data_IF_036441626670
#
_entry.id   IF_036441626670
#
_cell.length_a   1.000
_cell.length_b   1.000
_cell.length_c   1.000
_cell.angle_alpha   90.00
_cell.angle_beta   90.00
_cell.angle_gamma   90.00
#
_symmetry.space_group_name_H-M   'P 1'
#
loop_
_entity.id
_entity.type
_entity.pdbx_description
1 polymer ?
#
# COMPACT_ATOMS: atom_id res chain seq x y z
N UNK A 1 -1.78 11.89 15.07
CA UNK A 1 -1.25 11.23 14.07
C UNK A 1 -0.85 10.25 13.74
N UNK A 2 -0.96 9.22 14.39
CA UNK A 2 0.48 8.31 15.08
C UNK A 2 -0.53 6.82 14.50
N UNK A 3 -0.88 6.29 13.58
CA UNK A 3 -1.00 4.78 13.59
C UNK A 3 -1.86 4.47 11.97
N UNK A 4 -2.53 4.90 12.13
CA UNK A 4 -3.72 5.02 11.07
C UNK A 4 -3.20 5.34 10.39
N UNK A 5 -2.75 6.81 10.07
CA UNK A 5 -2.35 7.56 8.80
C UNK A 5 -0.29 6.97 7.89
N UNK A 6 -0.26 6.07 8.43
CA UNK A 6 1.21 5.10 8.22
C UNK A 6 0.50 3.99 7.54
N UNK A 7 -0.53 3.78 7.82
CA UNK A 7 -1.10 2.31 6.56
C UNK A 7 -1.58 3.17 5.54
N UNK A 8 -1.84 4.29 5.53
CA UNK A 8 -2.07 4.92 4.18
C UNK A 8 -1.09 5.13 3.38
N UNK A 9 -0.29 6.25 4.05
CA UNK A 9 0.66 6.33 3.64
C UNK A 9 1.82 5.31 2.95
N UNK A 10 1.92 4.39 3.79
CA UNK A 10 2.66 2.62 3.39
C UNK A 10 1.80 2.66 1.76
N UNK A 11 0.42 2.44 1.27
CA UNK A 11 0.49 2.16 -0.12
C UNK A 11 0.38 3.17 -0.93
N UNK A 12 0.70 4.75 -0.48
CA UNK A 12 1.28 5.32 -1.87
C UNK A 12 2.74 5.94 -1.66
N UNK A 13 3.22 5.52 -0.74
CA UNK A 13 4.90 5.52 -0.57
C UNK A 13 5.36 4.16 -1.54
N UNK A 14 4.55 2.64 -1.13
CA UNK A 14 5.00 2.03 -1.97
C UNK A 14 4.78 2.05 -3.78
N UNK A 15 4.07 2.78 -4.12
CA UNK A 15 3.76 3.49 -5.72
C UNK A 15 4.98 4.44 -6.18
N UNK A 16 5.29 5.42 -5.21
CA UNK A 16 5.52 6.66 -5.23
C UNK A 16 6.61 6.86 -5.29
N UNK A 17 7.51 5.76 -4.51
CA UNK A 17 8.69 5.88 -3.80
C UNK A 17 10.21 5.16 -4.67
N UNK A 18 10.94 5.63 -4.70
CA UNK A 18 12.32 5.30 -5.35
C UNK A 18 13.40 4.55 -4.70
N UNK A 19 13.88 3.21 -5.09
CA UNK A 19 14.85 2.59 -4.43
C UNK A 19 16.08 3.65 -3.88
N UNK A 20 16.09 4.53 -4.39
CA UNK A 20 17.44 5.53 -3.55
C UNK A 20 16.90 5.92 -2.80
N UNK A 21 15.51 6.34 -2.56
CA UNK A 21 14.56 6.96 -1.39
C UNK A 21 14.68 6.20 0.43
N UNK A 22 13.99 4.77 -0.36
CA UNK A 22 14.16 3.66 0.35
C UNK A 22 15.37 3.46 1.06
N UNK A 23 16.73 3.46 0.16
CA UNK A 23 17.55 2.81 0.94
C UNK A 23 18.27 4.22 1.69
N UNK A 24 18.12 5.72 1.43
CA UNK A 24 18.64 6.37 2.36
C UNK A 24 17.89 6.53 3.35
N UNK A 25 16.09 6.39 3.47
CA UNK A 25 15.81 6.64 4.94
C UNK A 25 15.98 5.30 5.96
N UNK A 26 16.66 4.20 5.09
CA UNK A 26 16.81 3.09 6.33
C UNK A 26 17.86 3.61 6.67
N UNK A 27 18.93 4.19 6.22
CA UNK A 27 20.32 4.87 6.58
C UNK A 27 19.42 5.67 7.55
N UNK A 28 19.32 6.96 7.32
CA UNK A 28 19.08 7.71 8.12
C UNK A 28 17.89 7.15 9.22
N UNK A 29 17.51 6.45 9.48
CA UNK A 29 16.45 5.73 10.54
C UNK A 29 17.87 4.77 11.39
N UNK A 30 18.82 4.36 10.78
CA UNK A 30 19.71 3.54 11.66
C UNK A 30 20.28 4.80 12.58
N UNK A 31 20.81 5.82 11.65
CA UNK A 31 21.26 6.84 11.96
C UNK A 31 20.97 7.45 13.28
N UNK A 32 19.11 7.32 13.65
CA UNK A 32 18.69 7.86 14.35
C UNK A 32 18.71 6.88 15.60
N UNK A 33 18.76 5.78 15.17
CA UNK A 33 19.18 4.05 16.49
C UNK A 33 17.41 3.84 16.38
N UNK A 34 16.42 4.08 15.26
CA UNK A 34 15.16 3.57 15.37
C UNK A 34 15.47 1.86 15.03
N UNK A 35 16.47 1.77 13.56
CA UNK A 35 16.15 0.55 13.54
C UNK A 35 18.07 0.13 13.11
N UNK A 36 18.38 -1.16 13.76
CA UNK A 36 19.12 -1.13 14.13
C UNK A 36 20.03 -1.63 11.98
N UNK A 37 21.35 -2.02 12.47
CA UNK A 37 22.56 -2.60 11.45
C UNK A 37 21.94 -3.67 10.51
N UNK A 38 21.52 -4.78 11.81
CA UNK A 38 21.26 -5.74 11.28
C UNK A 38 19.32 -5.86 10.91
N UNK A 39 18.44 -5.27 11.39
CA UNK A 39 17.39 -5.00 10.49
C UNK A 39 17.71 -4.37 9.33
N UNK A 40 18.52 -3.36 9.45
CA UNK A 40 17.94 -2.67 7.41
C UNK A 40 19.13 -3.47 6.83
N UNK A 41 20.15 -4.16 7.00
CA UNK A 41 21.15 -5.18 6.42
C UNK A 41 19.46 -6.14 6.03
N UNK A 42 19.11 -7.05 6.84
CA UNK A 42 18.04 -8.04 6.39
C UNK A 42 17.05 -7.35 5.38
N UNK A 43 16.61 -6.06 5.61
CA UNK A 43 15.54 -5.52 4.93
C UNK A 43 16.13 -5.22 2.90
N UNK A 44 17.32 -4.68 3.15
CA UNK A 44 18.07 -4.67 1.91
C UNK A 44 18.04 -6.02 1.41
N UNK A 45 18.62 -6.72 1.63
CA UNK A 45 19.32 -8.34 1.04
C UNK A 45 17.68 -9.02 1.02
N UNK A 46 16.76 -9.33 1.94
CA UNK A 46 15.56 -9.93 1.47
C UNK A 46 14.72 -9.46 0.71
N UNK A 47 14.36 -8.20 0.85
CA UNK A 47 13.85 -7.32 -0.32
C UNK A 47 14.09 -6.98 -1.63
N UNK A 48 13.81 -8.27 -2.44
CA UNK A 48 13.97 -8.23 -3.92
C UNK A 48 13.52 -6.75 -4.77
N UNK A 49 12.31 -6.50 -4.18
CA UNK A 49 11.56 -5.43 -4.80
C UNK A 49 11.16 -4.51 -4.01
N UNK A 50 11.46 -3.53 -4.52
CA UNK A 50 11.25 -1.95 -4.50
C UNK A 50 9.71 -2.37 -3.24
N UNK A 51 8.91 -2.54 -3.78
CA UNK A 51 7.26 -2.43 -2.90
C UNK A 51 7.61 -3.17 -1.79
N UNK A 52 8.22 -4.14 -1.21
CA UNK A 52 8.69 -4.98 -0.47
C UNK A 52 9.22 -4.52 0.82
N UNK A 53 10.30 -3.94 0.19
CA UNK A 53 11.26 -2.62 0.84
C UNK A 53 10.69 -1.80 1.79
N UNK A 54 9.73 -1.01 1.18
CA UNK A 54 8.74 0.06 1.42
C UNK A 54 8.24 -0.34 2.12
N UNK A 55 7.56 -1.13 2.06
CA UNK A 55 6.58 -2.55 3.32
C UNK A 55 7.45 -2.19 4.62
N UNK A 56 7.99 -3.25 4.63
CA UNK A 56 9.36 -3.62 5.77
C UNK A 56 9.82 -2.28 6.31
N UNK A 57 10.02 -1.08 5.48
CA UNK A 57 10.28 -0.16 6.12
C UNK A 57 9.24 0.40 7.01
N UNK A 58 8.36 0.69 6.50
CA UNK A 58 7.13 1.36 7.15
C UNK A 58 6.86 0.08 8.53
N UNK A 59 6.31 -1.18 8.57
CA UNK A 59 6.33 -1.91 9.23
C UNK A 59 6.97 -1.76 10.20
N UNK A 60 8.84 -1.57 9.67
CA UNK A 60 9.72 -1.54 11.20
C UNK A 60 9.70 -0.36 12.17
N UNK A 61 9.55 0.84 11.07
CA UNK A 61 9.06 2.16 12.19
C UNK A 61 7.64 2.08 12.66
N UNK A 62 7.00 1.43 12.16
CA UNK A 62 5.64 1.16 12.88
C UNK A 62 5.66 0.49 14.38
N UNK A 63 6.43 -0.19 14.12
CA UNK A 63 6.59 -1.48 15.15
C UNK A 63 7.45 -0.75 16.64
N UNK A 64 8.28 -0.05 16.31
CA UNK A 64 9.34 0.84 16.97
C UNK A 64 8.56 2.04 17.49
N UNK A 65 7.50 2.33 17.37
CA UNK A 65 6.42 3.35 18.39
C UNK A 65 6.18 4.83 17.37
N UNK A 66 5.33 5.34 18.17
CA UNK A 66 5.25 6.78 17.12
C UNK A 66 6.12 8.34 17.15
N UNK A 67 7.47 7.87 18.13
CA UNK A 67 8.66 8.26 18.07
C UNK A 67 9.11 8.03 16.68
N UNK A 68 9.50 6.64 16.17
CA UNK A 68 10.11 6.64 15.19
C UNK A 68 9.14 6.63 13.46
N UNK A 69 8.02 7.11 13.89
CA UNK A 69 6.91 7.54 13.08
C UNK A 69 7.50 8.76 12.75
N UNK A 70 7.30 9.72 13.94
CA UNK A 70 7.55 11.14 13.70
C UNK A 70 9.18 11.78 12.58
N UNK A 71 10.29 10.93 13.18
CA UNK A 71 11.37 11.02 12.63
C UNK A 71 11.23 10.21 10.90
N UNK A 72 10.76 9.32 11.24
CA UNK A 72 10.37 9.03 9.35
C UNK A 72 9.68 9.87 8.56
N UNK A 73 9.13 10.33 9.06
CA UNK A 73 8.01 11.78 8.02
C UNK A 73 8.89 13.11 8.03
N UNK A 74 9.79 13.01 9.38
CA UNK A 74 10.34 14.73 9.30
C UNK A 74 11.55 14.12 8.07
N UNK A 75 12.14 13.17 7.71
CA UNK A 75 13.86 12.76 7.44
C UNK A 75 13.00 12.53 5.56
N UNK A 76 11.47 11.76 5.35
CA UNK A 76 10.75 11.60 4.22
C UNK A 76 10.73 13.53 3.74
N UNK A 77 10.49 14.24 4.46
CA UNK A 77 10.36 15.61 4.35
C UNK A 77 11.47 16.13 3.82
N UNK A 78 12.96 16.14 4.90
CA UNK A 78 14.13 16.70 4.13
C UNK A 78 14.37 15.99 3.09
N UNK A 79 14.37 14.85 2.70
CA UNK A 79 14.53 14.11 1.26
C UNK A 79 13.88 14.39 0.21
N UNK A 80 12.81 14.61 0.45
CA UNK A 80 12.09 14.68 -0.74
C UNK A 80 10.18 14.98 -0.17
N UNK A 81 10.13 16.84 -0.46
CA UNK A 81 9.20 17.42 0.25
C UNK A 81 8.22 17.14 -0.96
N UNK A 82 8.09 16.82 -2.24
CA UNK A 82 7.07 16.42 -3.01
C UNK A 82 6.35 15.31 -2.53
N UNK A 83 7.39 14.01 -2.69
CA UNK A 83 6.20 12.87 -1.91
C UNK A 83 5.51 13.11 -0.59
N UNK A 84 6.35 13.61 0.30
CA UNK A 84 5.84 14.03 1.96
C UNK A 84 4.89 14.41 1.46
N UNK A 85 4.41 15.75 0.66
CA UNK A 85 3.28 16.72 0.30
C UNK A 85 2.20 15.33 -0.12
N UNK A 86 2.93 14.74 -1.57
CA UNK A 86 1.99 13.53 -1.82
C UNK A 86 0.86 13.06 -1.08
N UNK A 87 1.86 12.64 -0.26
CA UNK A 87 1.13 11.22 0.80
C UNK A 87 0.76 12.21 1.66
N UNK A 88 -0.01 13.24 1.94
CA UNK A 88 -0.47 14.24 3.05
C UNK A 88 0.35 14.46 4.01
N UNK A 89 1.26 14.59 4.08
CA UNK A 89 2.64 14.90 4.89
C UNK A 89 3.23 16.41 5.26
N UNK A 90 2.64 16.86 4.20
CA UNK A 90 3.06 17.93 3.72
C UNK A 90 2.37 18.99 5.09
N UNK A 91 2.99 20.64 5.36
CA UNK A 91 2.31 21.16 5.81
C UNK A 91 0.46 22.19 5.52
N UNK A 92 -0.11 21.91 6.31
CA UNK A 92 -1.34 22.95 5.74
C UNK A 92 -1.09 24.06 4.93
N UNK A 93 -0.27 24.18 3.57
CA UNK A 93 0.08 25.29 2.75
C UNK A 93 -0.90 24.50 1.85
N UNK A 94 -2.06 25.10 1.56
CA UNK A 94 -3.23 24.91 0.64
C UNK A 94 -2.80 24.89 -0.79
N UNK A 95 -3.92 23.70 -1.61
CA UNK A 95 -3.91 24.14 -3.39
C UNK A 95 -3.23 22.90 -3.42
N UNK A 96 -3.06 21.58 -3.66
CA UNK A 96 -3.64 20.95 -5.09
C UNK A 96 -4.48 19.87 -5.29
N UNK A 97 -5.75 19.75 -5.52
CA UNK A 97 -6.48 19.00 -5.14
C UNK A 97 -5.98 17.69 -6.90
N UNK A 98 -5.70 16.95 -6.28
CA UNK A 98 -6.22 15.58 -7.29
C UNK A 98 -6.69 14.78 -6.42
N UNK A 99 -8.09 14.32 -6.70
CA UNK A 99 -8.69 13.38 -6.52
C UNK A 99 -8.62 12.16 -7.11
N UNK A 100 -7.64 10.74 -6.90
CA UNK A 100 -8.04 9.83 -7.21
C UNK A 100 -8.51 8.66 -6.27
N UNK A 101 -9.93 8.99 -6.61
CA UNK A 101 -10.49 7.55 -5.67
C UNK A 101 -10.07 6.67 -6.87
N UNK A 102 -9.27 5.90 -5.74
CA UNK A 102 -9.59 4.11 -6.19
C UNK A 102 -10.14 3.44 -4.91
N UNK A 103 -11.86 3.35 -4.91
CA UNK A 103 -12.06 2.73 -3.97
C UNK A 103 -11.95 1.04 -4.04
N UNK A 104 -11.71 0.60 -3.05
CA UNK A 104 -11.31 -1.00 -2.86
C UNK A 104 -13.31 -1.43 -3.98
N UNK A 105 -12.76 -2.35 -4.55
CA UNK A 105 -14.08 -3.03 -4.70
C UNK A 105 -13.34 -4.82 -4.49
N UNK A 106 -13.59 -5.01 -3.02
CA UNK A 106 -13.34 -6.04 -2.49
C UNK A 106 -15.25 -6.22 -2.30
N UNK A 107 -16.04 -7.31 -2.58
CA UNK A 107 -16.95 -7.94 -2.35
C UNK A 107 -16.38 -9.68 -1.99
N UNK A 108 -15.41 -9.86 -1.41
CA UNK A 108 -15.18 -11.26 -0.85
C UNK A 108 -17.00 -11.15 -0.50
N UNK A 109 -17.36 -12.15 -0.75
CA UNK A 109 -18.71 -13.14 -0.76
C UNK A 109 -18.23 -14.50 -1.34
N UNK A 110 -17.86 -15.27 -0.09
CA UNK A 110 -18.04 -16.34 0.30
C UNK A 110 -19.69 -17.24 -0.05
N UNK A 111 -20.55 -17.49 -1.29
CA UNK A 111 -21.58 -17.55 -1.46
C UNK A 111 -21.83 -19.50 -1.28
N UNK A 112 -22.46 -20.42 -0.63
CA UNK A 112 -22.76 -21.87 -0.25
C UNK A 112 -23.97 -21.71 -0.94
N UNK A 113 -24.23 -22.77 -2.58
CA UNK A 113 -25.27 -23.37 -2.31
C UNK A 113 -26.81 -22.88 -2.05
N UNK A 114 -27.41 -23.01 -3.28
CA UNK A 114 -29.46 -23.61 -2.94
C UNK A 114 -29.47 -23.57 -4.53
N UNK A 115 -29.94 -25.01 -4.22
CA UNK A 115 -30.97 -26.13 -5.52
C UNK A 115 -31.94 -25.23 -6.12
N UNK A 116 -32.05 -25.99 -7.03
CA UNK A 116 -33.84 -26.67 -7.50
C UNK A 116 -34.73 -26.14 -8.88
N UNK A 117 -34.59 -26.96 -9.71
CA UNK A 117 -35.38 -27.21 -10.64
C UNK A 117 -36.69 -26.30 -11.22
N UNK A 118 -36.72 -26.67 -12.61
CA UNK A 118 -38.34 -26.50 -13.12
C UNK A 118 -38.00 -25.36 -14.67
N UNK A 119 -38.19 -25.83 -15.78
CA UNK A 119 -38.52 -26.89 -15.93
C UNK A 119 -39.85 -26.38 -17.45
N UNK A 120 -39.23 -27.19 -18.73
CA UNK A 120 -40.17 -27.71 -20.17
C UNK A 120 -40.50 -26.13 -21.03
N UNK A 121 -41.31 -25.89 -21.95
CA UNK A 121 -40.77 -26.47 -23.16
C UNK A 121 -40.38 -25.71 -24.33
N UNK A 122 -40.61 -26.24 -25.33
CA UNK A 122 -40.62 -26.04 -26.56
C UNK A 122 -41.14 -26.99 -27.93
N UNK A 123 -41.90 -27.65 -28.12
CA UNK A 123 -42.83 -28.46 -29.63
C UNK A 123 -42.48 -27.70 -30.70
N UNK A 124 -41.94 -28.77 -31.39
CA UNK A 124 -42.76 -29.27 -32.85
C UNK A 124 -42.56 -28.29 -33.92
N UNK A 125 -41.68 -28.44 -35.12
CA UNK A 125 -42.66 -29.26 -36.43
C UNK A 125 -41.05 -29.35 -37.05
N UNK A 126 -41.24 -30.33 -37.84
CA UNK A 126 -42.35 -30.67 -39.51
C UNK A 126 -41.50 -30.70 -40.41
N UNK A 127 -40.80 -31.00 -41.26
CA UNK A 127 -40.67 -32.22 -42.07
C UNK A 127 -39.95 -32.95 -42.08
N UNK A 128 -39.78 -33.99 -43.18
CA UNK A 128 -38.91 -35.07 -44.03
C UNK A 128 -39.90 -34.73 -45.71
N UNK A 129 -39.53 -35.22 -46.42
CA UNK A 129 -37.72 -35.94 -46.91
C UNK A 129 -38.46 -35.66 -48.51
N UNK A 130 -36.43 -35.71 -48.97
CA UNK A 130 -36.89 -35.65 -50.84
C UNK A 130 -35.50 -36.46 -51.30
#
# INVERSE_FOLDING_TARGET
>A
LTDRTLSDVRIRFVESVSRAVISTLLDDLLERRVLNEEEVEEVKESCSKKSDQARCLIDGVRKKGARASEIFIERLRVRDVHLATELGLGAPSGDHSNGSANAPDVPCSFQTQALSARGSPRTGQLERPG
#
